data_IF_444744849529
#
_entry.id   IF_444744849529
#
_cell.length_a   1.000
_cell.length_b   1.000
_cell.length_c   1.000
_cell.angle_alpha   90.00
_cell.angle_beta   90.00
_cell.angle_gamma   90.00
#
_symmetry.space_group_name_H-M   'P 1'
#
loop_
_entity.id
_entity.type
_entity.pdbx_description
1 polymer ?
#
# COMPACT_ATOMS: atom_id res chain seq x y z
N UNK A 1 18.74 -30.02 55.09
CA UNK A 1 19.05 -30.99 53.48
C UNK A 1 17.24 -30.63 53.45
N UNK A 2 16.86 -29.67 53.03
CA UNK A 2 15.40 -29.39 51.80
C UNK A 2 16.41 -29.02 50.48
N UNK A 3 15.35 -28.98 49.56
CA UNK A 3 15.79 -29.65 47.83
C UNK A 3 14.89 -27.79 47.55
N UNK A 4 15.67 -27.04 46.70
CA UNK A 4 15.19 -25.95 46.34
C UNK A 4 15.31 -26.61 44.37
N UNK A 5 13.89 -26.99 43.74
CA UNK A 5 13.55 -27.21 42.20
C UNK A 5 13.04 -25.97 41.75
N UNK A 6 13.76 -26.19 40.66
CA UNK A 6 13.61 -24.52 39.73
C UNK A 6 12.29 -25.03 39.37
N UNK A 7 11.65 -23.88 38.08
CA UNK A 7 10.89 -23.77 37.54
C UNK A 7 10.54 -22.50 36.58
N UNK A 8 11.69 -21.75 35.82
CA UNK A 8 12.02 -20.90 34.22
C UNK A 8 10.19 -20.91 33.80
N UNK A 9 9.57 -19.86 34.00
CA UNK A 9 8.91 -19.65 33.04
C UNK A 9 8.38 -17.86 32.64
N UNK A 10 8.39 -17.27 31.64
CA UNK A 10 8.12 -16.54 30.49
C UNK A 10 7.55 -15.30 30.76
N UNK A 11 8.25 -14.25 30.67
CA UNK A 11 7.89 -13.21 30.98
C UNK A 11 6.90 -13.05 29.38
N UNK A 12 5.43 -12.58 30.48
CA UNK A 12 4.02 -12.48 29.77
C UNK A 12 4.18 -11.20 29.29
N UNK A 13 3.64 -11.14 27.88
CA UNK A 13 3.08 -10.12 27.04
C UNK A 13 2.34 -9.48 27.81
N UNK A 14 2.20 -7.99 28.38
CA UNK A 14 1.13 -7.35 28.21
C UNK A 14 0.19 -7.14 27.85
N UNK A 15 -0.89 -7.06 27.77
CA UNK A 15 -2.10 -7.42 27.28
C UNK A 15 -2.63 -6.12 26.96
N UNK A 16 -2.20 -5.55 25.06
CA UNK A 16 -3.02 -4.50 25.27
C UNK A 16 -4.33 -4.47 25.24
N UNK A 17 -5.16 -3.74 26.26
CA UNK A 17 -6.29 -3.73 26.37
C UNK A 17 -7.10 -3.63 24.70
N UNK A 18 -7.83 -4.24 24.18
CA UNK A 18 -8.52 -3.97 23.23
C UNK A 18 -9.18 -3.17 23.18
N UNK A 19 -9.05 -1.38 22.42
CA UNK A 19 -9.95 -0.42 22.11
C UNK A 19 -10.83 -1.59 21.17
N UNK A 20 -12.09 -0.81 21.52
CA UNK A 20 -13.43 -1.26 20.10
C UNK A 20 -12.81 -0.73 19.19
N UNK A 21 -12.68 -2.17 18.08
CA UNK A 21 -12.41 -1.94 16.57
C UNK A 21 -13.00 -0.49 16.20
N UNK A 22 -12.44 0.64 15.79
CA UNK A 22 -13.05 1.54 14.52
C UNK A 22 -13.54 0.72 13.44
N UNK A 23 -15.09 1.28 13.39
CA UNK A 23 -15.88 -0.13 12.58
C UNK A 23 -15.59 -0.46 11.16
N UNK A 24 -14.30 -0.06 10.82
CA UNK A 24 -13.52 -0.37 9.35
C UNK A 24 -12.31 -1.06 9.16
N UNK A 25 -12.23 -1.89 9.88
CA UNK A 25 -11.56 -3.60 9.64
C UNK A 25 -9.83 -3.01 9.23
N UNK A 26 -8.92 -3.97 8.66
CA UNK A 26 -8.03 -3.63 7.83
C UNK A 26 -8.35 -2.80 6.26
N UNK A 27 -9.39 -3.41 5.68
CA UNK A 27 -9.78 -2.54 4.38
C UNK A 27 -10.08 -1.24 4.54
N UNK A 28 -10.81 -0.66 5.88
CA UNK A 28 -10.59 0.85 6.13
C UNK A 28 -9.52 2.03 6.31
N UNK A 29 -8.47 0.96 7.03
CA UNK A 29 -7.11 1.59 7.22
C UNK A 29 -6.58 1.81 5.92
N UNK A 30 -6.92 0.39 4.78
CA UNK A 30 -5.88 0.70 3.49
C UNK A 30 -7.06 1.94 2.86
N UNK A 31 -8.00 2.21 2.88
CA UNK A 31 -8.38 2.95 1.83
C UNK A 31 -8.34 4.38 2.48
N UNK A 32 -8.07 4.34 3.86
CA UNK A 32 -8.21 6.24 4.65
C UNK A 32 -6.59 6.28 3.54
N UNK A 33 -5.48 5.53 3.55
CA UNK A 33 -4.00 5.96 2.86
C UNK A 33 -4.38 5.79 1.83
N UNK A 34 -5.20 5.31 0.97
CA UNK A 34 -5.42 5.42 -0.82
C UNK A 34 -6.03 6.61 -0.76
N UNK A 35 -6.98 7.07 -0.32
CA UNK A 35 -7.94 8.34 -0.25
C UNK A 35 -7.12 9.74 0.07
N UNK A 36 -6.16 9.32 0.40
CA UNK A 36 -5.17 10.44 1.41
C UNK A 36 -4.36 10.88 -0.26
N UNK A 37 -3.58 10.01 -0.52
CA UNK A 37 -2.79 9.91 -1.75
C UNK A 37 -4.36 10.29 -2.94
N UNK A 38 -4.78 10.31 -3.30
CA UNK A 38 -5.64 10.66 -4.41
C UNK A 38 -6.11 12.32 -4.20
N UNK A 39 -6.41 12.52 -2.82
CA UNK A 39 -6.19 14.06 -2.67
C UNK A 39 -5.43 15.04 -2.52
N UNK A 40 -4.17 13.95 -2.63
CA UNK A 40 -2.88 15.26 -2.35
C UNK A 40 -2.73 16.26 -3.27
N UNK A 41 -2.27 17.02 -2.87
CA UNK A 41 -2.09 18.55 -3.77
C UNK A 41 -0.59 18.39 -4.50
N UNK A 42 0.13 17.34 -4.39
CA UNK A 42 1.32 17.13 -4.83
C UNK A 42 1.49 15.62 -5.26
N UNK A 43 2.60 15.31 -6.04
CA UNK A 43 2.77 14.00 -6.21
C UNK A 43 3.61 13.65 -4.96
N UNK A 44 4.48 14.44 -4.07
CA UNK A 44 5.45 13.70 -3.16
C UNK A 44 4.85 13.51 -1.95
N UNK A 45 3.66 13.96 -1.69
CA UNK A 45 2.66 13.72 -0.83
C UNK A 45 1.61 12.54 -0.88
N UNK A 46 1.42 12.14 -2.37
CA UNK A 46 0.93 11.06 -2.74
C UNK A 46 1.87 10.11 -2.37
N UNK A 47 2.78 10.07 -2.85
CA UNK A 47 3.75 8.80 -2.50
C UNK A 47 4.00 8.61 -1.64
N UNK A 48 4.05 9.72 -0.48
CA UNK A 48 4.30 9.74 0.80
C UNK A 48 3.25 9.04 1.43
N UNK A 49 2.17 9.14 1.68
CA UNK A 49 0.76 8.29 1.74
C UNK A 49 0.76 6.50 1.40
N UNK A 50 1.28 6.57 0.32
CA UNK A 50 1.35 5.59 -0.83
C UNK A 50 2.78 4.69 -0.20
N UNK A 51 3.61 5.45 0.40
CA UNK A 51 4.90 4.83 1.19
C UNK A 51 4.20 4.11 2.21
N UNK A 52 3.87 4.36 3.30
CA UNK A 52 2.95 3.89 4.22
C UNK A 52 1.91 3.48 3.85
N UNK A 53 1.40 3.04 3.00
CA UNK A 53 0.46 1.96 3.03
C UNK A 53 1.25 0.54 2.09
N UNK A 54 2.56 1.02 1.63
CA UNK A 54 3.35 -0.27 1.40
C UNK A 54 3.70 -0.48 2.31
N UNK A 55 4.44 0.07 3.59
CA UNK A 55 5.15 -0.10 4.62
C UNK A 55 4.07 -0.97 5.72
N UNK A 56 2.60 -0.77 6.25
CA UNK A 56 1.74 -1.02 6.83
C UNK A 56 0.86 -2.37 6.32
N UNK A 57 0.60 -2.25 4.84
CA UNK A 57 0.15 -3.47 4.04
C UNK A 57 0.79 -3.88 2.40
N UNK A 58 1.94 -4.49 2.87
CA UNK A 58 2.46 -4.82 1.97
C UNK A 58 2.10 -6.06 0.91
N UNK A 59 0.68 -6.82 1.39
CA UNK A 59 0.17 -7.44 0.86
C UNK A 59 -1.35 -7.63 0.74
N UNK A 60 -1.59 -6.01 0.86
CA UNK A 60 -3.33 -5.49 1.16
C UNK A 60 -4.18 -5.41 -0.05
N UNK A 61 -5.03 -5.47 0.06
CA UNK A 61 -6.02 -5.41 -0.90
C UNK A 61 -6.14 -4.46 -1.57
N UNK A 62 -5.87 -3.38 -1.33
CA UNK A 62 -5.51 -2.17 -2.10
C UNK A 62 -4.45 -1.79 -2.99
N UNK A 63 -3.03 -3.03 -2.92
CA UNK A 63 -2.31 -3.09 -3.61
C UNK A 63 -2.36 -2.43 -4.90
N UNK A 64 -2.70 -2.92 -5.49
CA UNK A 64 -3.00 -2.48 -7.62
C UNK A 64 -3.70 -0.82 -7.05
N UNK A 65 -4.40 -0.68 -6.64
CA UNK A 65 -4.60 0.66 -6.53
C UNK A 65 -3.59 1.33 -6.08
N UNK A 66 -2.74 1.40 -5.12
CA UNK A 66 -1.90 1.82 -4.86
C UNK A 66 -0.71 2.08 -6.01
N UNK A 67 -0.30 1.10 -6.44
CA UNK A 67 0.61 0.57 -7.76
C UNK A 67 0.26 1.84 -9.09
N UNK A 68 -0.68 1.84 -8.97
CA UNK A 68 -1.37 2.82 -10.00
C UNK A 68 -1.51 4.48 -9.77
N UNK A 69 -2.29 4.63 -8.52
CA UNK A 69 -1.63 5.82 -8.21
C UNK A 69 -0.39 6.58 -8.12
N UNK A 70 0.80 5.80 -7.33
CA UNK A 70 2.48 6.15 -7.80
C UNK A 70 2.50 6.18 -8.87
N UNK A 71 2.12 5.48 -9.99
CA UNK A 71 2.98 5.26 -11.38
C UNK A 71 2.16 6.67 -11.68
N UNK A 72 1.10 7.29 -11.00
CA UNK A 72 0.75 8.56 -12.21
C UNK A 72 1.32 9.55 -11.72
N UNK A 73 1.30 9.36 -10.10
CA UNK A 73 2.36 10.82 -9.31
C UNK A 73 3.95 10.60 -9.97
N UNK A 74 4.38 9.35 -10.41
CA UNK A 74 6.03 9.49 -11.41
C UNK A 74 5.70 10.27 -11.90
N UNK A 75 4.46 9.54 -12.59
CA UNK A 75 4.59 10.15 -14.16
C UNK A 75 4.02 11.72 -14.32
N UNK A 76 4.15 12.42 -13.01
CA UNK A 76 3.66 13.88 -12.65
C UNK A 76 4.98 14.36 -12.59
N UNK A 77 5.95 13.57 -11.91
CA UNK A 77 7.32 14.53 -11.98
C UNK A 77 8.10 13.91 -13.10
N UNK A 78 7.15 13.56 -14.41
CA UNK A 78 8.84 12.90 -15.29
C UNK A 78 9.11 11.55 -14.85
N UNK A 79 9.34 10.74 -13.87
CA UNK A 79 9.97 9.40 -13.42
C UNK A 79 9.27 8.66 -14.18
N UNK A 80 9.08 8.30 -15.60
CA UNK A 80 8.14 7.97 -16.60
C UNK A 80 8.94 6.45 -16.35
N UNK A 81 10.17 6.45 -16.20
CA UNK A 81 10.52 4.50 -15.83
C UNK A 81 10.17 3.81 -14.60
N UNK A 82 9.82 4.60 -13.60
CA UNK A 82 9.15 4.17 -12.05
C UNK A 82 7.50 3.85 -12.41
N UNK A 83 7.33 4.32 -13.66
CA UNK A 83 5.88 4.88 -13.64
C UNK A 83 5.43 3.55 -14.80
N UNK A 84 6.32 3.23 -16.06
CA UNK A 84 6.40 2.22 -16.77
C UNK A 84 5.95 1.07 -15.78
N UNK A 85 7.58 0.79 -14.71
CA UNK A 85 7.52 -0.68 -14.14
C UNK A 85 6.20 -0.84 -13.46
N UNK A 86 5.84 -0.06 -12.45
CA UNK A 86 4.69 -0.40 -11.79
C UNK A 86 3.66 -0.52 -12.81
N UNK A 87 3.05 -0.02 -13.80
CA UNK A 87 2.15 -0.33 -14.86
C UNK A 87 2.33 -1.72 -15.56
N UNK A 88 3.95 -1.95 -16.01
CA UNK A 88 4.04 -3.18 -16.67
C UNK A 88 3.74 -4.36 -15.42
N UNK A 89 4.16 -3.84 -14.53
CA UNK A 89 3.94 -5.07 -12.85
C UNK A 89 1.94 -5.31 -12.81
N UNK A 90 1.43 -4.19 -13.40
CA UNK A 90 0.12 -4.49 -12.72
C UNK A 90 -0.47 -4.90 -14.25
N UNK A 91 -0.23 -5.01 -15.48
CA UNK A 91 -0.34 -5.67 -16.07
C UNK A 91 -0.07 -7.17 -16.81
N UNK A 92 0.96 -7.68 -16.08
CA UNK A 92 1.45 -9.19 -15.72
C UNK A 92 0.45 -9.75 -14.88
N UNK A 93 0.12 -8.87 -13.73
CA UNK A 93 -0.81 -9.56 -12.88
C UNK A 93 -2.36 -9.62 -12.94
N UNK A 94 -2.73 -8.61 -13.94
CA UNK A 94 -4.16 -8.15 -13.59
C UNK A 94 -4.13 -7.26 -15.31
N UNK A 95 -4.14 -8.21 -16.51
CA UNK A 95 -3.71 -7.88 -17.91
C UNK A 95 -5.26 -7.37 -18.60
N UNK A 96 -6.20 -7.28 -17.66
CA UNK A 96 -7.75 -6.49 -18.05
C UNK A 96 -8.21 -5.80 -16.98
N UNK A 97 -6.89 -5.49 -16.71
CA UNK A 97 -7.74 -4.43 -15.03
C UNK A 97 -8.09 -2.88 -15.77
N UNK A 98 -9.07 -2.71 -15.57
CA UNK A 98 -9.60 -1.00 -16.04
C UNK A 98 -8.54 -0.06 -15.18
N UNK A 99 -7.65 -0.93 -13.91
CA UNK A 99 -6.75 0.82 -13.60
C UNK A 99 -5.75 1.01 -14.98
N UNK A 100 -5.84 -0.01 -15.94
CA UNK A 100 -4.33 0.25 -16.68
C UNK A 100 -5.07 1.17 -17.78
N UNK A 101 -5.80 0.95 -18.51
CA UNK A 101 -6.87 1.72 -19.26
C UNK A 101 -6.80 3.56 -18.39
N UNK A 102 -6.87 3.62 -17.34
CA UNK A 102 -7.21 5.07 -16.42
C UNK A 102 -5.81 5.56 -16.55
N UNK A 103 -4.65 4.44 -16.17
CA UNK A 103 -3.20 5.02 -16.33
C UNK A 103 -2.88 5.32 -17.35
N UNK A 104 -2.67 4.58 -18.36
CA UNK A 104 -2.68 5.63 -19.67
C UNK A 104 -3.59 6.63 -20.52
N UNK A 105 -4.90 6.57 -19.74
CA UNK A 105 -5.28 7.91 -20.21
C UNK A 105 -4.70 9.27 -18.99
N UNK A 106 -4.28 9.27 -18.03
CA UNK A 106 -4.16 9.67 -17.11
C UNK A 106 -2.57 10.05 -17.27
N UNK A 107 -1.69 9.20 -18.30
CA UNK A 107 -0.25 9.26 -18.59
C UNK A 107 -0.61 8.74 -20.11
N UNK A 108 -0.49 9.60 -20.69
CA UNK A 108 -0.40 9.44 -22.28
C UNK A 108 1.27 8.51 -22.64
N UNK A 109 1.77 9.05 -21.80
CA UNK A 109 3.68 8.36 -22.10
C UNK A 109 3.65 6.77 -21.19
N UNK A 110 2.90 6.37 -21.32
CA UNK A 110 2.72 5.13 -20.63
C UNK A 110 2.88 3.92 -21.36
N UNK A 111 2.83 4.29 -23.06
CA UNK A 111 2.37 3.33 -24.06
C UNK A 111 2.65 2.03 -23.68
N UNK A 112 1.28 1.04 -22.89
CA UNK A 112 1.36 -0.06 -22.78
C UNK A 112 1.36 -0.92 -23.87
N UNK A 113 2.48 -1.77 -24.29
CA UNK A 113 2.00 -2.79 -25.54
C UNK A 113 1.25 -3.75 -24.59
N UNK A 114 -0.45 -3.31 -25.01
CA UNK A 114 -1.02 -4.18 -24.13
C UNK A 114 -1.70 -5.45 -25.24
#
# INVERSE_FOLDING_TARGET
METVESADTAKRKRGSTKAPPAEGGQIGEELALIQRARVADSPARAIDALTEHARRFPKGELRDERDALWALARCEQGELADARRRASALAERRPSSPLLQRMMTACPALELEL
#
